data_IF_098102213738
#
_entry.id   IF_098102213738
#
_cell.length_a   1.000
_cell.length_b   1.000
_cell.length_c   1.000
_cell.angle_alpha   90.00
_cell.angle_beta   90.00
_cell.angle_gamma   90.00
#
_symmetry.space_group_name_H-M   'P 1'
#
loop_
_entity.id
_entity.type
_entity.pdbx_description
1 polymer ?
#
# COMPACT_ATOMS: atom_id res chain seq x y z
N UNK A 1 -8.67 3.38 -22.14
CA UNK A 1 -9.19 2.53 -22.39
C UNK A 1 -8.17 1.16 -21.64
N UNK A 2 -6.58 0.94 -22.04
CA UNK A 2 -5.60 0.16 -21.89
C UNK A 2 -5.70 -0.41 -20.80
N UNK A 3 -5.32 0.32 -19.93
CA UNK A 3 -5.75 -0.16 -18.12
C UNK A 3 -7.07 -0.77 -17.29
N UNK A 4 -7.73 -0.83 -18.43
CA UNK A 4 -9.17 -1.15 -17.98
C UNK A 4 -9.95 -2.21 -18.25
N UNK A 5 -8.59 -3.09 -20.01
CA UNK A 5 -9.26 -4.43 -20.66
C UNK A 5 -9.75 -5.44 -19.76
N UNK A 6 -9.16 -5.79 -18.83
CA UNK A 6 -9.79 -7.18 -17.99
C UNK A 6 -11.11 -6.91 -17.53
N UNK A 7 -11.18 -5.53 -17.68
CA UNK A 7 -12.71 -5.03 -17.01
C UNK A 7 -13.86 -4.97 -18.38
N UNK A 8 -13.61 -5.06 -19.44
CA UNK A 8 -14.08 -4.65 -20.77
C UNK A 8 -14.97 -5.96 -21.19
N UNK A 9 -16.02 -6.56 -21.39
CA UNK A 9 -16.51 -7.45 -21.78
C UNK A 9 -16.50 -7.90 -23.32
N UNK A 10 -16.96 -6.60 -23.83
CA UNK A 10 -17.56 -6.36 -25.41
C UNK A 10 -16.39 -5.31 -26.49
N UNK A 11 -16.88 -4.69 -26.89
CA UNK A 11 -16.58 -3.50 -27.31
C UNK A 11 -16.18 -2.38 -26.32
N UNK A 12 -15.10 -1.36 -26.53
CA UNK A 12 -14.68 -0.38 -26.17
C UNK A 12 -14.13 0.83 -27.08
N UNK A 13 -15.17 2.11 -26.92
CA UNK A 13 -14.61 3.03 -27.89
C UNK A 13 -14.03 4.34 -26.90
N UNK A 14 -12.65 5.32 -26.98
CA UNK A 14 -12.22 5.99 -26.32
C UNK A 14 -12.28 7.08 -27.37
N UNK A 15 -12.13 8.55 -26.77
CA UNK A 15 -12.32 9.77 -27.10
C UNK A 15 -11.14 10.13 -28.03
N UNK A 16 -9.80 9.90 -27.87
CA UNK A 16 -8.83 9.95 -28.20
C UNK A 16 -8.92 9.02 -29.37
N UNK A 17 -9.70 8.40 -29.99
CA UNK A 17 -10.07 8.05 -31.59
C UNK A 17 -10.16 6.24 -31.43
N UNK A 18 -9.18 5.52 -30.13
CA UNK A 18 -9.18 4.19 -30.08
C UNK A 18 -10.43 3.51 -29.89
N UNK A 19 -11.02 2.62 -30.90
CA UNK A 19 -11.41 1.53 -30.91
C UNK A 19 -10.97 0.38 -30.67
N UNK A 20 -11.90 -0.50 -29.68
CA UNK A 20 -11.48 -1.66 -29.03
C UNK A 20 -12.78 -2.61 -29.85
N UNK A 21 -12.64 -3.46 -30.60
CA UNK A 21 -14.16 -4.55 -31.32
C UNK A 21 -13.89 -5.46 -30.42
N UNK A 22 -15.10 -6.51 -30.52
CA UNK A 22 -15.28 -8.17 -29.48
C UNK A 22 -14.16 -8.68 -30.10
N UNK A 23 -13.93 -9.32 -29.05
CA UNK A 23 -12.84 -10.16 -29.30
C UNK A 23 -11.56 -9.83 -29.34
N UNK A 24 -11.23 -8.46 -28.11
CA UNK A 24 -10.07 -7.58 -28.38
C UNK A 24 -9.40 -6.85 -29.56
N UNK A 25 -9.85 -6.90 -30.52
CA UNK A 25 -9.01 -6.57 -31.52
C UNK A 25 -9.45 -5.04 -31.58
N UNK A 26 -8.02 -4.22 -31.93
CA UNK A 26 -7.95 -2.78 -31.26
C UNK A 26 -8.22 -2.37 -33.34
N UNK A 27 -8.38 -1.02 -33.37
CA UNK A 27 -7.97 -0.30 -34.32
C UNK A 27 -7.76 1.16 -33.65
N UNK A 28 -6.70 1.26 -34.74
CA UNK A 28 -5.60 2.28 -34.22
C UNK A 28 -5.49 3.13 -35.41
N UNK A 29 -6.07 4.60 -35.53
CA UNK A 29 -6.03 5.65 -36.69
C UNK A 29 -6.80 6.46 -36.92
N UNK A 30 -6.52 7.21 -38.14
CA UNK A 30 -7.31 8.36 -38.66
C UNK A 30 -8.83 7.89 -38.73
N UNK A 31 -9.66 7.81 -38.34
CA UNK A 31 -11.31 6.98 -38.85
C UNK A 31 -11.98 8.38 -39.04
N UNK A 32 -11.57 8.82 -40.55
CA UNK A 32 -12.10 9.32 -41.34
C UNK A 32 -13.73 8.94 -41.60
N UNK A 33 -14.93 9.67 -41.55
CA UNK A 33 -16.54 8.92 -41.32
C UNK A 33 -17.39 10.72 -41.91
N UNK A 34 -17.88 10.09 -42.98
CA UNK A 34 -18.75 11.64 -44.15
C UNK A 34 -19.75 11.33 -43.21
N UNK A 35 -20.65 10.53 -42.79
CA UNK A 35 -21.64 10.50 -42.18
C UNK A 35 -21.67 10.48 -40.27
N UNK A 36 -22.36 12.13 -40.28
CA UNK A 36 -22.48 11.96 -38.57
C UNK A 36 -23.62 11.80 -38.36
N UNK A 37 -23.98 11.63 -36.90
CA UNK A 37 -25.02 11.49 -36.34
C UNK A 37 -25.84 12.59 -35.95
N UNK A 38 -27.06 13.27 -36.22
CA UNK A 38 -27.80 14.02 -36.08
C UNK A 38 -27.48 15.08 -34.57
N UNK A 39 -26.98 15.89 -34.54
CA UNK A 39 -26.92 16.80 -32.82
C UNK A 39 -28.39 16.85 -33.15
N UNK A 40 -29.12 16.25 -31.85
CA UNK A 40 -30.84 16.31 -31.27
C UNK A 40 -30.70 17.70 -30.35
N UNK A 41 -31.00 18.90 -30.86
CA UNK A 41 -31.47 19.88 -29.78
C UNK A 41 -32.90 19.87 -29.29
N UNK A 42 -33.71 18.66 -28.93
CA UNK A 42 -34.44 18.49 -28.37
C UNK A 42 -34.92 18.70 -26.89
N UNK A 43 -35.51 19.29 -26.64
CA UNK A 43 -36.09 19.72 -25.03
C UNK A 43 -36.47 18.39 -24.84
N UNK A 44 -35.92 17.49 -24.25
CA UNK A 44 -35.90 16.60 -23.81
C UNK A 44 -35.88 16.86 -21.88
N UNK A 45 -36.80 16.31 -21.63
CA UNK A 45 -37.39 16.57 -20.36
C UNK A 45 -36.23 16.24 -19.41
N UNK A 46 -35.30 16.77 -19.22
CA UNK A 46 -33.98 16.53 -18.70
C UNK A 46 -33.74 17.70 -17.69
N UNK A 47 -33.15 17.47 -16.31
CA UNK A 47 -32.88 18.61 -15.95
C UNK A 47 -32.14 19.92 -16.90
N UNK A 48 -32.82 20.74 -16.59
CA UNK A 48 -32.16 22.32 -17.25
C UNK A 48 -30.49 21.77 -17.14
N UNK A 49 -29.62 22.23 -18.56
CA UNK A 49 -28.03 22.11 -18.55
C UNK A 49 -27.42 22.28 -17.31
N UNK A 50 -28.34 23.69 -16.46
CA UNK A 50 -28.10 24.28 -15.25
C UNK A 50 -27.59 23.63 -14.09
N UNK A 51 -28.80 22.75 -13.82
CA UNK A 51 -29.07 21.95 -12.70
C UNK A 51 -28.29 20.52 -12.96
N UNK A 52 -27.85 19.82 -14.32
CA UNK A 52 -27.22 18.68 -14.71
C UNK A 52 -25.80 18.79 -14.36
N UNK A 53 -25.47 20.92 -14.98
CA UNK A 53 -23.84 21.22 -14.42
C UNK A 53 -23.53 20.70 -12.81
N UNK A 54 -24.38 21.36 -11.87
CA UNK A 54 -24.61 21.59 -10.64
C UNK A 54 -24.40 20.20 -9.89
N UNK A 55 -25.14 19.13 -10.58
CA UNK A 55 -25.32 17.71 -10.06
C UNK A 55 -23.66 17.46 -10.17
N UNK A 56 -23.49 17.00 -11.06
CA UNK A 56 -21.69 17.14 -11.45
C UNK A 56 -20.52 17.90 -10.50
N UNK A 57 -21.01 18.98 -10.35
CA UNK A 57 -19.54 19.82 -9.32
C UNK A 57 -20.27 19.23 -8.33
N UNK A 58 -21.25 19.28 -7.26
CA UNK A 58 -21.68 18.33 -6.11
C UNK A 58 -21.22 17.23 -5.96
N UNK A 59 -21.27 16.19 -6.92
CA UNK A 59 -20.17 14.85 -7.08
C UNK A 59 -18.92 15.29 -7.18
N UNK A 60 -18.75 15.84 -8.13
CA UNK A 60 -16.77 16.03 -7.81
C UNK A 60 -16.44 16.25 -6.38
N UNK A 61 -17.47 17.62 -5.85
CA UNK A 61 -17.07 18.04 -4.19
C UNK A 61 -17.03 16.91 -3.46
N UNK A 62 -18.32 15.90 -3.36
CA UNK A 62 -18.13 14.37 -2.54
C UNK A 62 -16.87 13.53 -2.34
N UNK A 63 -16.85 13.69 -4.19
CA UNK A 63 -15.87 12.79 -4.42
C UNK A 63 -14.44 13.15 -3.83
N UNK A 64 -14.05 14.53 -3.92
CA UNK A 64 -12.97 14.93 -3.16
C UNK A 64 -13.02 14.66 -1.51
N UNK A 65 -13.56 15.20 -0.97
CA UNK A 65 -13.97 14.55 0.50
C UNK A 65 -13.83 13.17 1.06
N UNK A 66 -14.38 12.42 -0.08
CA UNK A 66 -14.12 11.11 0.19
C UNK A 66 -12.60 11.08 0.06
N UNK A 67 -11.66 11.30 -0.96
CA UNK A 67 -10.18 10.89 -1.49
C UNK A 67 -9.15 11.51 -0.62
N UNK A 68 -9.89 12.85 0.10
CA UNK A 68 -9.20 13.53 1.07
C UNK A 68 -9.15 12.60 2.44
N UNK A 69 -10.39 11.64 2.54
CA UNK A 69 -10.50 11.15 3.85
C UNK A 69 -9.95 9.73 3.48
N UNK A 70 -9.92 9.26 2.52
CA UNK A 70 -9.21 8.21 2.43
C UNK A 70 -7.42 8.48 2.71
N UNK A 71 -6.91 9.74 2.04
CA UNK A 71 -5.86 9.92 2.19
C UNK A 71 -5.46 9.95 3.53
N UNK A 72 -5.84 10.53 4.25
CA UNK A 72 -5.73 10.88 6.32
C UNK A 72 -5.53 9.95 6.68
N UNK A 73 -6.57 9.01 6.58
CA UNK A 73 -6.79 7.35 7.35
C UNK A 73 -5.75 6.77 6.81
N UNK A 74 -5.40 6.79 5.45
CA UNK A 74 -4.01 6.21 5.08
C UNK A 74 -2.64 6.47 5.87
N UNK A 75 -2.62 7.56 6.05
CA UNK A 75 -1.58 8.38 7.19
C UNK A 75 -1.29 7.70 8.32
N UNK A 76 -2.68 8.03 9.09
CA UNK A 76 -2.98 7.30 10.31
C UNK A 76 -2.55 6.19 10.23
N UNK A 77 -2.92 5.28 9.58
CA UNK A 77 -2.47 3.94 9.36
C UNK A 77 -1.23 3.29 8.87
N UNK A 78 -0.42 4.48 8.43
CA UNK A 78 0.59 4.11 8.73
C UNK A 78 1.81 4.41 9.47
N UNK A 79 1.15 5.50 10.05
CA UNK A 79 2.01 6.38 11.55
C UNK A 79 1.66 4.90 12.45
N UNK A 80 0.56 4.20 12.63
CA UNK A 80 0.48 3.44 13.81
C UNK A 80 0.86 1.62 13.06
N UNK A 81 0.98 1.93 12.17
CA UNK A 81 2.33 0.48 11.45
C UNK A 81 3.76 0.54 12.13
N UNK A 82 3.95 1.94 11.70
CA UNK A 82 5.53 2.19 11.92
C UNK A 82 5.30 2.21 13.50
N UNK A 83 5.17 2.75 14.59
CA UNK A 83 5.16 2.81 15.66
C UNK A 83 4.81 1.14 15.91
N UNK A 84 4.19 -0.25 15.51
CA UNK A 84 3.78 -1.14 15.90
C UNK A 84 5.48 -1.79 15.34
N UNK A 85 5.86 -1.91 14.31
CA UNK A 85 6.95 -2.15 13.95
C UNK A 85 8.36 -2.20 15.14
N UNK A 86 7.80 -0.24 14.94
CA UNK A 86 9.43 -0.30 15.98
C UNK A 86 9.47 -0.87 17.74
N UNK A 87 8.01 -0.87 17.99
CA UNK A 87 7.94 -1.44 19.24
C UNK A 87 8.29 -2.91 19.32
N UNK A 88 7.94 -3.79 18.24
CA UNK A 88 8.41 -4.83 17.89
C UNK A 88 9.83 -5.82 17.42
N UNK A 89 10.49 -4.66 16.83
CA UNK A 89 11.92 -4.32 16.87
C UNK A 89 12.46 -4.52 18.63
N UNK A 90 11.98 -3.44 19.05
CA UNK A 90 12.39 -2.85 20.85
C UNK A 90 12.31 -4.47 21.25
N UNK A 91 11.19 -5.26 21.22
CA UNK A 91 10.76 -6.66 21.87
C UNK A 91 12.02 -7.94 21.56
N UNK A 92 11.74 -7.63 20.31
CA UNK A 92 12.77 -8.89 19.57
C UNK A 92 14.43 -8.74 19.76
N UNK A 93 14.54 -7.60 20.46
CA UNK A 93 16.06 -7.12 20.56
C UNK A 93 16.27 -7.28 22.26
N UNK A 94 15.30 -6.65 23.08
CA UNK A 94 15.25 -7.17 24.50
C UNK A 94 15.22 -8.99 24.60
N UNK A 95 14.77 -9.89 24.07
CA UNK A 95 15.05 -11.07 23.66
C UNK A 95 16.33 -11.43 23.47
N UNK A 96 16.88 -11.06 22.28
CA UNK A 96 18.02 -11.39 21.82
C UNK A 96 19.45 -11.07 22.80
N UNK A 97 18.93 -9.80 23.41
CA UNK A 97 19.79 -9.43 24.56
C UNK A 97 19.92 -9.90 25.74
N UNK A 98 18.76 -10.39 26.18
CA UNK A 98 18.49 -11.81 27.50
C UNK A 98 19.35 -13.31 27.27
N UNK A 99 19.24 -13.41 25.74
CA UNK A 99 19.82 -14.92 25.84
C UNK A 99 21.32 -14.87 25.55
N UNK A 100 22.00 -13.55 25.18
CA UNK A 100 23.23 -13.23 24.95
C UNK A 100 23.49 -13.46 26.31
N UNK A 101 23.56 -12.16 27.49
CA UNK A 101 23.58 -12.47 28.79
C UNK A 101 23.40 -14.00 29.54
N UNK A 102 22.24 -14.95 28.82
CA UNK A 102 22.05 -16.15 29.62
C UNK A 102 23.26 -17.05 28.93
N UNK A 103 23.57 -17.15 27.82
CA UNK A 103 24.77 -17.85 27.27
C UNK A 103 26.31 -16.99 28.10
N UNK A 104 26.66 -15.92 28.46
CA UNK A 104 27.95 -15.18 29.11
C UNK A 104 27.56 -15.79 30.40
N UNK A 105 26.52 -16.08 30.94
CA UNK A 105 26.48 -16.60 32.61
C UNK A 105 26.92 -18.37 32.68
N UNK A 106 26.27 -18.94 31.38
CA UNK A 106 26.46 -19.63 31.70
C UNK A 106 28.25 -20.32 31.57
N UNK A 107 28.93 -19.67 30.43
CA UNK A 107 30.02 -19.62 30.45
C UNK A 107 30.98 -19.59 31.29
N UNK A 108 30.58 -18.55 32.08
CA UNK A 108 31.42 -18.07 33.24
C UNK A 108 31.13 -19.32 34.72
N UNK A 109 29.86 -20.07 35.08
CA UNK A 109 29.49 -20.98 35.83
C UNK A 109 30.57 -22.53 35.15
N UNK A 110 31.05 -22.69 34.13
CA UNK A 110 31.50 -23.92 33.71
C UNK A 110 33.04 -24.04 33.60
N UNK A 111 33.44 -22.58 34.22
CA UNK A 111 35.12 -22.25 34.46
C UNK A 111 35.42 -23.78 35.66
N UNK A 112 36.51 -24.38 35.42
CA UNK A 112 37.11 -25.32 36.71
C UNK A 112 37.87 -24.25 37.68
N UNK A 113 37.61 -24.02 38.45
CA UNK A 113 38.48 -23.65 40.00
C UNK A 113 40.00 -24.34 39.87
N UNK A 114 40.78 -23.97 39.65
CA UNK A 114 42.35 -24.02 39.55
C UNK A 114 42.80 -24.79 40.92
N UNK A 115 43.23 -25.62 41.02
CA UNK A 115 43.80 -26.63 42.02
C UNK A 115 44.52 -25.54 43.05
N UNK A 116 44.06 -25.25 44.05
CA UNK A 116 44.93 -24.55 45.25
C UNK A 116 45.91 -25.09 45.43
N UNK A 117 47.43 -24.88 44.76
CA UNK A 117 48.54 -25.54 45.84
C UNK A 117 48.75 -25.36 47.21
N UNK A 118 47.95 -26.08 48.19
CA UNK A 118 48.48 -26.19 49.88
C UNK A 118 49.92 -26.51 49.51
N UNK A 119 51.23 -24.90 50.01
CA UNK A 119 52.33 -25.32 50.62
C UNK A 119 52.10 -25.02 51.89
N UNK A 120 52.63 -26.18 52.50
CA UNK A 120 52.38 -26.74 54.19
C UNK A 120 54.24 -26.48 54.12
N UNK A 121 54.14 -25.39 54.89
CA UNK A 121 55.49 -24.94 55.21
C UNK A 121 55.83 -25.99 56.33
N UNK A 122 56.45 -26.83 56.74
CA UNK A 122 56.91 -27.98 57.55
C UNK A 122 57.98 -26.86 58.38
N UNK A 123 57.82 -26.48 59.76
CA UNK A 123 59.43 -26.32 60.63
C UNK A 123 59.74 -27.31 60.65
N UNK A 124 61.37 -26.73 60.38
CA UNK A 124 62.50 -27.61 61.39
C UNK A 124 63.43 -26.69 61.51
N UNK A 125 63.70 -26.53 63.10
CA UNK A 125 64.49 -25.90 64.03
C UNK A 125 65.46 -24.59 63.48
#
# INVERSE_FOLDING_TARGET
MKHALGCIMNAAISLDGGIMHRKGRVSLGSMHADLHFRVVAEEQEYLSRDEMMKEIENKKLELNIVEEAIAYTNEQRESSLNNFREREAGFLKLIEDKEEINKLILSQQTTPMAPLHTQSSGQLF
#
